data_IF_218879406244
#
_entry.id   IF_218879406244
#
_cell.length_a   1.000
_cell.length_b   1.000
_cell.length_c   1.000
_cell.angle_alpha   90.00
_cell.angle_beta   90.00
_cell.angle_gamma   90.00
#
_symmetry.space_group_name_H-M   'P 1'
#
loop_
_entity.id
_entity.type
_entity.pdbx_description
1 polymer ?
#
# COMPACT_ATOMS: atom_id res chain seq x y z
N UNK A 1 -13.07 8.64 -61.20
CA UNK A 1 -12.14 7.94 -60.47
C UNK A 1 -10.99 9.07 -59.79
N UNK A 2 -11.07 9.10 -59.02
CA UNK A 2 -9.59 9.80 -58.15
C UNK A 2 -9.17 9.27 -56.61
N UNK A 3 -8.15 8.48 -56.44
CA UNK A 3 -7.91 7.17 -55.45
C UNK A 3 -7.53 8.22 -54.06
N UNK A 4 -8.10 7.77 -53.32
CA UNK A 4 -7.91 8.01 -51.67
C UNK A 4 -6.70 8.20 -51.07
N UNK A 5 -6.47 9.34 -50.76
CA UNK A 5 -4.86 9.68 -49.90
C UNK A 5 -5.45 9.28 -48.27
N UNK A 6 -4.35 8.00 -48.02
CA UNK A 6 -4.01 7.37 -47.08
C UNK A 6 -3.86 8.11 -46.01
N UNK A 7 -4.63 8.38 -44.69
CA UNK A 7 -4.49 8.87 -43.40
C UNK A 7 -3.79 7.86 -42.25
N UNK A 8 -2.52 8.72 -42.08
CA UNK A 8 -1.43 7.38 -41.37
C UNK A 8 -2.23 7.44 -39.64
N UNK A 9 -2.47 6.64 -39.41
CA UNK A 9 -3.08 6.59 -37.78
C UNK A 9 -2.12 6.10 -37.10
N UNK A 10 -1.47 7.37 -36.93
CA UNK A 10 -0.65 7.14 -35.54
C UNK A 10 -0.99 6.37 -34.48
N UNK A 11 -0.81 5.38 -34.19
CA UNK A 11 -1.01 4.44 -33.11
C UNK A 11 -0.20 5.44 -32.16
N UNK A 12 -1.48 6.06 -30.73
CA UNK A 12 -1.09 6.87 -29.71
C UNK A 12 -0.41 5.47 -28.86
N UNK A 13 0.64 4.73 -28.98
CA UNK A 13 1.29 3.89 -27.64
C UNK A 13 0.85 4.77 -26.20
N UNK A 14 0.03 3.78 -26.01
CA UNK A 14 -1.21 4.04 -24.80
C UNK A 14 0.33 3.84 -23.72
N UNK A 15 0.80 5.02 -23.12
CA UNK A 15 1.61 4.67 -22.14
C UNK A 15 0.89 4.64 -21.17
N UNK A 16 0.74 3.63 -20.25
CA UNK A 16 0.26 3.26 -19.56
C UNK A 16 0.71 3.97 -18.09
N UNK A 17 -0.25 4.73 -17.64
CA UNK A 17 -0.08 6.43 -17.00
C UNK A 17 0.68 5.30 -15.83
N UNK A 18 1.82 6.20 -15.33
CA UNK A 18 2.21 5.76 -14.33
C UNK A 18 1.40 5.61 -13.34
N UNK A 19 1.25 4.65 -12.69
CA UNK A 19 0.43 4.73 -11.21
C UNK A 19 1.27 5.92 -10.33
N UNK A 20 0.66 6.99 -10.53
CA UNK A 20 1.23 8.43 -9.81
C UNK A 20 -0.25 8.64 -9.28
N UNK A 21 -0.60 8.21 -8.05
CA UNK A 21 -1.16 8.67 -7.38
C UNK A 21 -0.96 8.82 -5.59
N UNK A 22 0.57 9.75 -5.71
CA UNK A 22 1.05 9.87 -4.65
C UNK A 22 -0.31 10.86 -3.51
N UNK A 23 -1.32 11.09 -3.99
CA UNK A 23 -2.15 11.38 -2.97
C UNK A 23 -3.93 10.95 -3.42
N UNK A 24 -3.87 9.96 -4.03
CA UNK A 24 -5.48 9.43 -4.18
C UNK A 24 -6.10 8.84 -2.79
N UNK A 25 -6.25 9.84 -1.73
CA UNK A 25 -6.98 9.58 -0.51
C UNK A 25 -8.55 9.35 -1.28
N UNK A 26 -8.94 8.66 -1.59
CA UNK A 26 -10.16 8.16 -2.53
C UNK A 26 -11.12 8.68 -1.02
N UNK A 27 -12.63 8.92 -1.40
CA UNK A 27 -13.34 9.22 0.01
C UNK A 27 -13.18 8.86 1.29
N UNK A 28 -14.00 9.73 1.97
CA UNK A 28 -13.61 8.55 3.33
C UNK A 28 -14.86 7.41 3.58
N UNK A 29 -14.36 6.33 3.81
CA UNK A 29 -15.10 5.61 4.09
C UNK A 29 -16.62 5.50 5.21
N UNK A 30 -17.50 5.26 4.61
CA UNK A 30 -18.55 5.79 5.68
C UNK A 30 -19.22 4.69 6.06
N UNK A 31 -19.21 3.05 5.77
CA UNK A 31 -19.50 1.86 6.00
C UNK A 31 -18.49 1.44 7.08
N UNK A 32 -19.04 0.86 8.36
CA UNK A 32 -17.70 0.91 9.26
C UNK A 32 -17.51 -0.76 8.73
N UNK A 33 -18.52 -1.21 8.02
CA UNK A 33 -17.57 -2.97 7.96
C UNK A 33 -16.56 -2.90 6.84
N UNK A 34 -16.89 -1.66 6.00
CA UNK A 34 -15.90 -1.89 4.95
C UNK A 34 -14.86 -0.94 5.43
N UNK A 35 -14.67 0.22 6.01
CA UNK A 35 -13.55 0.66 6.92
C UNK A 35 -12.61 -0.46 7.87
N UNK A 36 -13.19 -1.02 8.61
CA UNK A 36 -12.77 -2.06 9.26
C UNK A 36 -11.97 -3.41 8.58
N UNK A 37 -12.57 -3.30 7.28
CA UNK A 37 -11.81 -4.72 6.26
C UNK A 37 -10.51 -3.50 5.63
N UNK A 38 -10.77 -2.90 5.45
CA UNK A 38 -9.37 -1.92 4.86
C UNK A 38 -8.49 -1.66 5.94
N UNK A 39 -9.06 -1.21 7.29
CA UNK A 39 -8.12 -1.33 8.05
C UNK A 39 -7.14 -2.69 8.24
N UNK A 40 -7.82 -3.40 8.48
CA UNK A 40 -7.23 -4.66 8.61
C UNK A 40 -6.31 -5.08 7.28
N UNK A 41 -6.86 -5.02 5.94
CA UNK A 41 -6.45 -5.47 4.56
C UNK A 41 -4.90 -4.65 5.23
N UNK A 42 -5.22 -3.04 5.46
CA UNK A 42 -3.60 -2.51 5.25
C UNK A 42 -2.50 -2.90 6.47
N UNK A 43 -3.37 -3.83 7.69
CA UNK A 43 -2.12 -4.28 9.13
C UNK A 43 -1.45 -5.33 8.20
N UNK A 44 -2.46 -6.04 7.48
CA UNK A 44 -1.51 -7.17 6.34
C UNK A 44 -0.73 -6.57 5.25
N UNK A 45 -0.50 -5.73 5.36
CA UNK A 45 0.09 -5.22 3.95
C UNK A 45 1.63 -4.72 4.65
N UNK A 46 1.88 -4.54 6.12
CA UNK A 46 2.82 -4.23 6.77
C UNK A 46 3.96 -5.29 6.91
N UNK A 47 4.12 -6.80 6.94
CA UNK A 47 4.98 -7.11 7.16
C UNK A 47 5.56 -7.63 6.03
N UNK A 48 4.61 -7.55 4.76
CA UNK A 48 5.69 -7.50 3.28
C UNK A 48 5.97 -6.48 2.75
N UNK A 49 5.79 -5.24 3.40
CA UNK A 49 6.50 -4.26 2.76
C UNK A 49 7.75 -4.02 3.84
N UNK A 50 7.65 -4.63 5.30
CA UNK A 50 9.21 -4.45 5.84
C UNK A 50 10.32 -5.87 5.50
N UNK A 51 9.66 -6.89 5.10
CA UNK A 51 10.43 -8.03 4.48
C UNK A 51 10.81 -7.56 2.87
N UNK A 52 10.66 -6.55 2.40
CA UNK A 52 10.67 -6.11 0.68
C UNK A 52 11.67 -5.31 1.69
N UNK A 53 11.48 -4.11 2.38
CA UNK A 53 12.73 -3.12 2.67
C UNK A 53 13.86 -3.80 3.18
N UNK A 54 13.81 -4.71 3.88
CA UNK A 54 15.21 -5.35 4.43
C UNK A 54 15.50 -6.09 3.58
N UNK A 55 15.24 -6.92 2.71
CA UNK A 55 15.99 -7.85 1.32
C UNK A 55 16.18 -6.57 0.44
N UNK A 56 16.25 -5.04 0.59
CA UNK A 56 16.98 -4.15 -0.99
C UNK A 56 17.84 -4.17 -0.18
N UNK A 57 17.95 -3.96 1.32
CA UNK A 57 19.36 -3.65 1.77
C UNK A 57 20.84 -4.95 1.10
N UNK A 58 20.79 -5.99 0.97
CA UNK A 58 21.23 -6.98 0.19
C UNK A 58 21.59 -6.69 -1.07
N UNK A 59 20.29 -6.20 -1.72
CA UNK A 59 19.79 -6.37 -3.22
C UNK A 59 20.32 -5.04 -3.91
N UNK A 60 20.31 -3.71 -2.73
CA UNK A 60 20.49 -2.47 -3.78
C UNK A 60 22.30 -2.15 -3.09
N UNK A 61 22.94 -2.78 -3.52
CA UNK A 61 24.12 -2.10 -2.17
C UNK A 61 24.46 -0.52 -2.81
N UNK A 62 24.93 -0.07 -2.00
CA UNK A 62 25.23 1.59 -2.48
C UNK A 62 26.51 1.56 -3.77
N UNK A 63 26.43 2.67 -4.76
CA UNK A 63 25.53 3.23 -5.08
C UNK A 63 24.36 2.50 -5.39
N UNK A 64 22.96 3.38 -4.82
CA UNK A 64 22.06 2.43 -4.98
C UNK A 64 21.48 2.80 -5.91
N UNK A 65 21.82 3.44 -7.29
CA UNK A 65 21.36 4.29 -8.44
C UNK A 65 20.52 3.68 -9.17
N UNK A 66 20.58 2.17 -9.71
CA UNK A 66 19.96 1.15 -9.84
C UNK A 66 18.78 0.93 -9.45
N UNK A 67 18.29 0.76 -8.24
CA UNK A 67 17.42 0.79 -7.91
C UNK A 67 16.15 1.35 -7.63
N UNK A 68 15.01 1.38 -8.14
CA UNK A 68 13.66 2.18 -7.86
C UNK A 68 13.40 2.10 -6.20
N UNK A 69 13.66 3.05 -5.41
CA UNK A 69 13.57 2.93 -4.28
C UNK A 69 12.44 3.67 -3.90
N UNK A 70 11.59 4.44 -5.16
CA UNK A 70 10.64 5.25 -5.13
C UNK A 70 9.11 4.33 -5.13
N UNK A 71 9.42 2.79 -5.35
CA UNK A 71 8.36 2.06 -5.50
C UNK A 71 8.02 1.90 -4.17
N UNK A 72 8.40 2.00 -2.99
CA UNK A 72 8.52 1.65 -1.56
C UNK A 72 7.60 2.56 -1.12
N UNK A 73 7.75 4.05 -1.24
CA UNK A 73 7.09 4.80 -1.32
C UNK A 73 5.33 4.92 -1.57
N UNK A 74 5.42 4.49 -2.75
CA UNK A 74 4.33 3.88 -3.98
C UNK A 74 3.44 3.16 -2.60
N UNK A 75 4.19 2.08 -2.72
CA UNK A 75 3.14 0.77 -2.01
C UNK A 75 2.81 1.44 -0.65
N UNK A 76 3.23 1.94 0.49
CA UNK A 76 3.08 2.44 1.62
C UNK A 76 1.86 3.29 1.33
N UNK A 77 1.97 4.55 0.49
CA UNK A 77 0.96 5.09 0.60
C UNK A 77 -0.20 4.33 -0.06
N UNK A 78 -0.34 3.36 -1.14
CA UNK A 78 -1.25 2.77 -1.69
C UNK A 78 -2.37 1.75 -0.76
N UNK A 79 -1.39 1.35 0.19
CA UNK A 79 -2.09 0.40 1.31
C UNK A 79 -1.85 0.29 2.87
N UNK A 80 -1.12 1.73 2.90
CA UNK A 80 -1.47 2.27 4.71
C UNK A 80 -1.93 3.62 4.84
N UNK A 81 -1.26 4.56 3.87
CA UNK A 81 -1.73 5.76 4.79
C UNK A 81 -2.95 6.46 3.83
N UNK A 82 -3.02 5.79 2.99
CA UNK A 82 -4.51 6.12 1.88
C UNK A 82 -5.27 5.59 2.53
N UNK A 83 -5.82 3.72 2.33
CA UNK A 83 -6.44 3.13 3.50
C UNK A 83 -7.08 3.50 4.71
N UNK A 84 -5.88 3.64 5.68
CA UNK A 84 -6.45 3.84 6.64
C UNK A 84 -6.64 5.50 6.77
N UNK A 85 -6.14 7.02 6.07
CA UNK A 85 -6.99 7.90 6.37
C UNK A 85 -8.53 7.81 5.57
N UNK A 86 -9.01 6.88 5.18
CA UNK A 86 -10.21 6.55 4.40
C UNK A 86 -10.90 5.89 5.28
N UNK A 87 -10.31 5.19 6.41
CA UNK A 87 -11.26 4.12 7.49
C UNK A 87 -10.86 4.79 8.51
N UNK A 88 -10.01 5.03 8.86
CA UNK A 88 -9.83 5.26 10.99
C UNK A 88 -10.50 5.89 11.57
N UNK A 89 -10.90 7.38 10.86
CA UNK A 89 -12.17 8.10 11.62
C UNK A 89 -13.29 7.28 11.08
N UNK A 90 -13.90 6.84 10.99
CA UNK A 90 -15.36 5.70 10.54
C UNK A 90 -15.30 5.07 11.73
N UNK A 91 -13.60 4.11 11.83
CA UNK A 91 -13.68 3.04 13.41
C UNK A 91 -13.84 4.03 14.84
N UNK A 92 -13.39 5.58 14.64
CA UNK A 92 -13.42 6.08 15.94
C UNK A 92 -15.18 6.44 16.16
N UNK A 93 -15.76 6.71 14.98
CA UNK A 93 -17.27 7.34 15.31
C UNK A 93 -18.07 6.41 15.47
N UNK A 94 -18.13 4.79 14.90
CA UNK A 94 -18.86 3.79 14.18
C UNK A 94 -19.03 3.05 15.21
N UNK A 95 -17.59 2.86 14.99
CA UNK A 95 -17.40 1.60 16.04
C UNK A 95 -16.56 2.13 17.86
N UNK A 96 -16.21 3.16 17.97
CA UNK A 96 -15.58 3.54 19.13
C UNK A 96 -14.49 3.21 19.44
N UNK A 97 -13.94 3.47 18.61
CA UNK A 97 -12.26 3.20 18.22
C UNK A 97 -11.82 4.28 18.86
N UNK A 98 -10.29 4.20 19.81
CA UNK A 98 -9.62 5.17 20.43
C UNK A 98 -8.96 5.57 19.69
N UNK A 99 -8.95 7.08 19.58
CA UNK A 99 -8.50 8.38 19.00
C UNK A 99 -7.03 8.04 18.90
N UNK A 100 -6.72 8.22 20.44
CA UNK A 100 -5.18 8.63 20.71
C UNK A 100 -4.88 7.57 20.05
N UNK A 101 -4.91 5.77 19.45
CA UNK A 101 -4.53 5.17 19.34
C UNK A 101 -4.49 5.64 17.55
N UNK A 102 -5.67 5.64 17.36
CA UNK A 102 -5.80 6.48 15.61
C UNK A 102 -4.13 7.17 15.00
N UNK A 103 -4.27 8.35 16.11
CA UNK A 103 -3.12 9.30 15.83
C UNK A 103 -1.72 8.39 16.15
N UNK A 104 -1.56 8.01 16.50
CA UNK A 104 -0.07 7.12 16.81
C UNK A 104 -0.11 6.01 15.54
N UNK A 105 -1.26 5.60 14.98
CA UNK A 105 -0.91 5.00 14.01
C UNK A 105 -0.86 6.03 12.84
N UNK A 106 -1.34 7.11 12.35
CA UNK A 106 -1.07 7.99 11.94
C UNK A 106 0.55 8.19 11.33
N UNK A 107 0.72 8.60 12.72
CA UNK A 107 2.03 9.75 13.24
C UNK A 107 3.38 8.40 12.40
N UNK A 108 2.84 6.77 13.29
CA UNK A 108 4.02 5.69 12.75
C UNK A 108 4.64 6.00 11.17
N UNK A 109 3.10 5.91 10.45
CA UNK A 109 2.98 5.61 9.24
C UNK A 109 3.76 6.79 8.54
N UNK A 110 3.33 7.96 8.88
CA UNK A 110 3.94 9.45 8.42
C UNK A 110 5.23 9.33 8.21
N UNK A 111 5.86 8.96 9.66
CA UNK A 111 7.17 8.47 9.59
C UNK A 111 8.04 7.60 9.03
N UNK A 112 7.44 6.75 8.71
CA UNK A 112 7.86 5.20 7.71
C UNK A 112 8.12 6.06 6.52
N UNK A 113 6.63 6.59 5.81
CA UNK A 113 6.77 7.27 4.16
C UNK A 113 7.76 8.00 3.92
N UNK A 114 7.88 9.29 5.15
CA UNK A 114 8.83 10.11 4.89
C UNK A 114 10.45 9.70 5.32
N UNK A 115 10.76 8.76 5.37
CA UNK A 115 11.82 8.26 5.33
C UNK A 115 12.09 7.34 4.27
N UNK A 116 11.07 6.53 3.41
CA UNK A 116 11.06 6.07 1.91
C UNK A 116 10.97 6.82 1.35
N UNK A 117 10.45 8.13 1.19
CA UNK A 117 10.42 9.03 0.07
C UNK A 117 12.08 9.68 0.33
N UNK A 118 12.81 9.91 1.33
CA UNK A 118 13.81 10.43 1.17
C UNK A 118 14.96 9.27 0.96
N UNK A 119 14.46 7.96 0.81
CA UNK A 119 15.63 7.42 0.08
C UNK A 119 15.60 6.91 -1.30
N UNK A 120 14.46 7.55 -1.65
CA UNK A 120 14.25 7.29 -3.23
C UNK A 120 15.48 8.66 -4.20
N UNK A 121 16.09 9.70 -3.03
CA UNK A 121 17.40 10.08 -3.45
C UNK A 121 18.21 9.19 -3.70
N UNK A 122 18.33 8.00 -3.00
CA UNK A 122 19.47 6.81 -3.35
C UNK A 122 20.91 7.44 -3.16
N UNK A 123 20.90 8.55 -2.43
CA UNK A 123 22.30 8.70 -1.61
C UNK A 123 22.38 8.33 -0.45
N UNK A 124 22.02 8.60 0.45
CA UNK A 124 22.54 7.91 1.89
C UNK A 124 20.97 7.18 2.29
N UNK A 125 20.92 5.45 1.93
CA UNK A 125 19.26 5.05 2.38
C UNK A 125 19.43 4.07 3.82
N UNK A 126 18.38 4.72 3.95
CA UNK A 126 18.19 4.30 5.57
C UNK A 126 17.03 2.99 5.11
N UNK A 127 17.45 1.84 5.14
CA UNK A 127 16.43 0.47 5.35
C UNK A 127 16.13 0.12 6.72
N UNK A 128 16.29 0.76 7.97
CA UNK A 128 15.87 0.12 9.16
C UNK A 128 14.78 1.26 9.71
N UNK A 129 15.40 2.36 9.18
CA UNK A 129 14.24 3.32 10.44
C UNK A 129 12.89 2.91 9.92
N UNK A 130 12.18 2.99 8.31
CA UNK A 130 10.80 2.82 8.23
C UNK A 130 10.50 1.38 8.47
N UNK A 131 11.07 0.46 8.88
CA UNK A 131 10.82 -0.65 9.29
C UNK A 131 10.42 -0.64 10.65
N UNK A 132 10.97 0.30 11.49
CA UNK A 132 11.09 0.31 12.59
C UNK A 132 9.45 1.17 13.23
N UNK A 133 9.12 1.74 12.38
CA UNK A 133 7.87 2.71 12.51
C UNK A 133 6.97 2.60 11.91
N UNK A 134 6.61 1.15 10.64
CA UNK A 134 6.21 0.26 10.73
C UNK A 134 5.80 -0.45 11.63
N UNK A 135 6.60 -1.03 12.25
CA UNK A 135 6.49 -2.15 13.69
C UNK A 135 5.28 -1.66 14.41
N UNK A 136 5.57 -0.23 14.62
CA UNK A 136 4.90 0.50 15.49
C UNK A 136 3.41 1.09 15.17
N UNK A 137 3.73 1.25 13.79
CA UNK A 137 2.06 1.11 13.09
C UNK A 137 1.37 -0.36 13.42
N UNK A 138 2.09 -1.18 12.61
CA UNK A 138 1.63 -2.48 13.48
C UNK A 138 1.08 -2.88 14.77
N UNK A 139 2.03 -2.14 15.96
CA UNK A 139 1.51 -2.49 17.00
C UNK A 139 0.37 -1.66 17.33
N UNK A 140 0.41 -0.36 16.84
CA UNK A 140 -0.82 0.45 17.48
C UNK A 140 -2.00 -0.03 16.68
N UNK A 141 -2.16 -0.52 15.23
CA UNK A 141 -3.46 -1.17 14.53
C UNK A 141 -3.55 -2.44 15.54
N UNK A 142 -2.74 -3.76 16.05
CA UNK A 142 -3.24 -4.48 16.66
C UNK A 142 -4.08 -4.06 18.10
N UNK A 143 -3.22 -3.50 18.91
CA UNK A 143 -4.23 -2.57 19.73
C UNK A 143 -5.66 -2.11 19.39
N UNK A 144 -5.24 -1.17 18.37
CA UNK A 144 -6.59 -0.38 18.03
C UNK A 144 -7.93 -1.81 17.66
N UNK A 145 -7.69 -2.98 17.00
CA UNK A 145 -8.24 -3.75 17.05
C UNK A 145 -8.53 -4.98 17.99
N UNK A 146 -7.67 -4.90 18.69
CA UNK A 146 -8.27 -5.50 20.56
C UNK A 146 -9.28 -5.09 20.97
N UNK A 147 -9.31 -3.57 20.44
CA UNK A 147 -10.50 -2.64 21.33
C UNK A 147 -11.98 -2.36 20.43
N UNK A 148 -12.18 -3.31 19.13
CA UNK A 148 -13.22 -3.32 18.42
C UNK A 148 -13.67 -4.72 18.93
N UNK A 149 -15.12 -4.84 18.65
CA UNK A 149 -15.78 -6.17 18.23
C UNK A 149 -14.95 -7.35 17.66
N UNK A 150 -15.20 -8.56 18.25
CA UNK A 150 -14.66 -9.82 17.97
C UNK A 150 -15.40 -9.95 16.62
N UNK A 151 -16.64 -10.11 16.59
CA UNK A 151 -17.49 -10.52 15.22
C UNK A 151 -17.05 -9.56 14.03
N UNK A 152 -17.28 -8.40 14.77
CA UNK A 152 -16.68 -7.43 13.72
C UNK A 152 -15.25 -7.55 12.81
N UNK A 153 -14.39 -7.92 13.44
CA UNK A 153 -13.00 -8.35 13.17
C UNK A 153 -12.70 -9.69 12.53
N UNK A 154 -13.58 -11.01 13.27
CA UNK A 154 -13.74 -12.11 12.49
C UNK A 154 -14.16 -12.09 10.87
N UNK A 155 -15.57 -11.24 11.00
CA UNK A 155 -16.34 -10.95 9.33
C UNK A 155 -14.79 -10.23 8.49
N UNK A 156 -14.17 -9.20 9.05
CA UNK A 156 -13.10 -8.48 8.76
C UNK A 156 -12.02 -9.61 7.47
N UNK A 157 -11.43 -10.42 8.89
CA UNK A 157 -10.78 -11.81 8.03
C UNK A 157 -11.36 -12.19 7.42
N UNK A 158 -12.87 -12.72 7.44
CA UNK A 158 -13.18 -13.67 6.32
C UNK A 158 -13.40 -13.09 4.97
N UNK A 159 -13.77 -11.77 5.13
CA UNK A 159 -13.88 -10.78 3.80
C UNK A 159 -12.56 -10.98 3.18
N UNK A 160 -11.96 -11.03 4.14
CA UNK A 160 -10.05 -10.56 3.36
C UNK A 160 -9.94 -11.77 2.61
N UNK A 161 -9.96 -13.02 3.57
CA UNK A 161 -9.87 -14.29 3.42
C UNK A 161 -10.77 -14.99 1.85
N UNK A 162 -11.44 -13.93 1.77
CA UNK A 162 -13.03 -14.55 0.53
C UNK A 162 -12.73 -13.75 -0.94
N UNK A 163 -11.64 -13.07 -0.85
CA UNK A 163 -11.43 -12.25 -1.95
C UNK A 163 -10.38 -13.35 -3.09
N UNK A 164 -11.42 -13.13 -4.53
CA UNK A 164 -10.63 -13.90 -5.81
C UNK A 164 -9.04 -13.32 -6.08
N UNK A 165 -8.46 -14.05 -6.00
CA UNK A 165 -6.91 -14.06 -6.03
C UNK A 165 -6.51 -14.36 -7.52
N UNK A 166 -7.53 -14.70 -8.79
CA UNK A 166 -6.95 -14.70 -10.03
C UNK A 166 -7.40 -13.71 -10.63
N UNK A 167 -7.84 -12.27 -9.84
CA UNK A 167 -8.27 -11.49 -10.68
C UNK A 167 -6.83 -10.62 -10.41
N UNK A 168 -6.17 -9.72 -11.17
CA UNK A 168 -5.05 -8.86 -10.93
C UNK A 168 -5.62 -7.94 -9.70
N UNK A 169 -4.30 -7.38 -9.33
CA UNK A 169 -4.43 -6.14 -7.85
C UNK A 169 -4.84 -4.49 -8.89
N UNK A 170 -4.42 -4.42 -10.12
CA UNK A 170 -5.11 -3.41 -10.52
C UNK A 170 -6.38 -3.37 -11.03
N UNK A 171 -7.13 -4.75 -11.23
CA UNK A 171 -8.30 -4.47 -11.32
C UNK A 171 -9.21 -3.94 -10.58
N UNK A 172 -10.65 -3.29 -10.85
CA UNK A 172 -11.21 -2.49 -10.04
C UNK A 172 -12.07 -4.03 -8.83
N UNK A 173 -12.39 -3.56 -7.83
CA UNK A 173 -12.86 -3.60 -6.78
C UNK A 173 -13.28 -3.62 -5.54
N UNK A 174 -13.07 -4.13 -4.56
CA UNK A 174 -13.28 -3.79 -3.03
C UNK A 174 -11.83 -3.74 -2.46
N UNK A 175 -11.62 -2.42 -1.94
CA UNK A 175 -10.64 -2.15 -0.99
C UNK A 175 -9.42 -2.89 -0.40
N UNK A 176 -10.05 -3.61 -0.11
CA UNK A 176 -9.57 -4.96 0.85
C UNK A 176 -8.76 -5.82 -0.11
N UNK A 177 -9.65 -6.28 -0.96
CA UNK A 177 -9.51 -7.37 -1.90
C UNK A 177 -8.21 -6.70 -2.81
N UNK A 178 -8.15 -5.69 -3.51
CA UNK A 178 -7.18 -4.99 -4.27
C UNK A 178 -6.30 -4.73 -3.51
N UNK A 179 -6.10 -4.51 -2.15
CA UNK A 179 -4.70 -4.50 -1.36
C UNK A 179 -4.05 -5.77 -0.62
N UNK A 180 -5.19 -7.28 -0.78
CA UNK A 180 -4.31 -8.50 -0.21
C UNK A 180 -3.84 -8.71 -2.11
N UNK A 181 -4.52 -8.41 -3.20
CA UNK A 181 -3.92 -9.04 -4.60
C UNK A 181 -2.85 -8.22 -4.81
N UNK A 182 -2.57 -6.97 -3.79
CA UNK A 182 -1.31 -6.48 -4.28
C UNK A 182 0.17 -6.88 -3.20
N UNK A 183 -0.81 -7.23 -2.44
CA UNK A 183 0.64 -7.94 -1.30
C UNK A 183 0.74 -9.42 -1.95
N UNK A 184 -0.03 -10.07 -1.95
CA UNK A 184 0.11 -11.60 -2.19
C UNK A 184 0.99 -12.06 -3.88
N UNK A 185 1.40 -10.79 -4.74
CA UNK A 185 1.78 -10.46 -5.69
C UNK A 185 3.25 -10.03 -5.25
N UNK A 186 3.82 -9.34 -4.36
CA UNK A 186 4.30 -8.94 -3.64
C UNK A 186 5.53 -9.57 -2.72
N UNK A 187 4.85 -10.76 -2.38
CA UNK A 187 5.09 -11.81 -1.56
C UNK A 187 5.59 -12.89 -2.34
N UNK A 188 5.01 -12.94 -3.61
CA UNK A 188 5.51 -14.02 -4.38
C UNK A 188 6.30 -13.73 -5.64
N UNK A 189 6.74 -12.43 -5.53
CA UNK A 189 8.57 -12.50 -5.97
C UNK A 189 9.20 -12.62 -5.86
N UNK A 190 9.99 -13.24 -6.35
CA UNK A 190 11.67 -13.85 -5.90
C UNK A 190 12.35 -12.68 -6.26
N UNK A 191 12.10 -11.22 -6.47
CA UNK A 191 12.90 -10.19 -6.32
C UNK A 191 11.69 -8.77 -6.61
N UNK A 192 12.17 -8.17 -5.37
CA UNK A 192 11.99 -6.99 -5.32
C UNK A 192 11.40 -5.73 -6.31
N UNK A 193 10.50 -5.50 -6.52
CA UNK A 193 9.65 -4.63 -7.86
C UNK A 193 10.93 -3.39 -7.99
N UNK A 194 11.51 -2.69 -7.08
CA UNK A 194 12.52 -1.89 -6.65
C UNK A 194 13.81 -2.35 -7.64
N UNK A 195 14.43 -4.01 -7.81
CA UNK A 195 15.50 -4.23 -7.99
C UNK A 195 14.92 -4.49 -10.22
N UNK A 196 13.70 -4.82 -10.24
CA UNK A 196 13.56 -5.45 -11.14
C UNK A 196 13.08 -4.04 -12.32
N UNK A 197 12.86 -2.89 -11.90
CA UNK A 197 12.55 -1.88 -12.85
C UNK A 197 13.81 -1.19 -12.69
N UNK A 198 15.06 -1.93 -12.48
CA UNK A 198 16.23 -1.05 -12.73
C UNK A 198 16.93 -1.89 -13.57
N UNK A 199 16.70 -3.17 -13.95
CA UNK A 199 17.43 -3.46 -15.35
C UNK A 199 16.82 -3.49 -16.77
#
# INVERSE_FOLDING_TARGET
AAAAVLGASVALVGGAAPAGAIYDSGDPITDPTEALEAAFASRQAIPVLGEEITSLKELCPAPTFPCDLGVLSRKATARLSGPLKQSLLTLVEELGADFGVVEEIGQSIELAEGVLYQNNARVSVDFKTPVQFLDLAASSLDELFEGLPEDALAAAAASYDACDMTIPPEAPGALNCRIRRAVEVDAARDTPQSVASAQ
#
